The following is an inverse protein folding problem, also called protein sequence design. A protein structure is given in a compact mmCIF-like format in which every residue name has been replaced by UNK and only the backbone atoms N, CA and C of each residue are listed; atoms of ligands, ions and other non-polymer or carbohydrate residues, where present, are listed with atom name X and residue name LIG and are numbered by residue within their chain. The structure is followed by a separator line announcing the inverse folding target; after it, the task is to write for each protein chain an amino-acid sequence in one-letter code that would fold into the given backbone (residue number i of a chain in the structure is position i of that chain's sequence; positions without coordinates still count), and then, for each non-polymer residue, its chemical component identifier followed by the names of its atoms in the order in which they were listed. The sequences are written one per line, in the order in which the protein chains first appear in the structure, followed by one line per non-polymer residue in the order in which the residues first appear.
data_IF_929506255276
#
_entry.id   IF_929506255276
#
_cell.length_a   1.000
_cell.length_b   1.000
_cell.length_c   1.000
_cell.angle_alpha   90.00
_cell.angle_beta   90.00
_cell.angle_gamma   90.00
#
_symmetry.space_group_name_H-M   'P 1'
#
loop_
_entity.id
_entity.type
_entity.pdbx_description
1 polymer ?
#
# COMPACT_ATOMS: atom_id res chain seq x y z
N UNK A 1 11.15 -7.36 21.71
CA UNK A 1 10.76 -5.86 21.52
C UNK A 1 11.02 -5.34 20.39
N UNK A 2 9.85 -5.18 19.77
CA UNK A 2 9.25 -4.57 18.11
C UNK A 2 10.31 -3.01 17.83
N UNK A 3 11.25 -3.08 17.99
CA UNK A 3 11.85 -1.67 17.07
C UNK A 3 10.97 -0.96 16.29
N UNK A 4 10.97 0.78 16.73
CA UNK A 4 10.73 0.94 14.89
C UNK A 4 11.28 0.67 13.71
N UNK A 5 12.68 0.26 13.65
CA UNK A 5 13.29 -0.03 12.89
C UNK A 5 12.64 -1.26 11.96
N UNK A 6 12.27 -2.20 13.08
CA UNK A 6 11.76 -3.57 12.60
C UNK A 6 10.26 -3.34 11.56
N UNK A 7 9.53 -2.19 12.09
CA UNK A 7 8.12 -1.50 11.48
C UNK A 7 8.30 -0.41 10.10
N UNK A 8 9.81 -0.39 10.03
CA UNK A 8 10.11 0.38 9.08
C UNK A 8 10.50 -0.50 7.90
N UNK A 9 11.14 -1.39 8.23
CA UNK A 9 11.89 -2.33 7.45
C UNK A 9 10.90 -3.16 6.22
N UNK A 10 9.59 -3.25 7.16
CA UNK A 10 8.36 -4.31 6.92
C UNK A 10 7.60 -3.51 5.80
N UNK A 11 7.67 -2.09 6.27
CA UNK A 11 6.69 -1.47 5.17
C UNK A 11 7.71 -1.06 3.75
N UNK A 12 8.61 -1.15 4.26
CA UNK A 12 9.60 -0.65 3.26
C UNK A 12 9.22 -1.86 1.87
N UNK A 13 9.89 -2.98 2.93
CA UNK A 13 9.90 -4.28 2.25
C UNK A 13 8.02 -4.55 1.27
N UNK A 14 6.95 -4.28 1.85
CA UNK A 14 5.66 -4.34 0.99
C UNK A 14 5.88 -3.40 0.40
N UNK A 15 5.90 -2.41 0.22
CA UNK A 15 6.34 -0.94 -0.70
C UNK A 15 6.93 -1.73 -1.82
N UNK A 16 8.78 -2.45 -1.71
CA UNK A 16 8.90 -2.99 -2.40
C UNK A 16 8.40 -4.00 -3.55
N UNK A 17 7.58 -4.50 -2.41
CA UNK A 17 7.10 -5.76 -2.85
C UNK A 17 5.77 -5.84 -3.84
N UNK A 18 4.48 -4.48 -3.60
CA UNK A 18 3.67 -4.02 -4.44
C UNK A 18 4.47 -3.30 -5.89
N UNK A 19 5.47 -2.55 -5.56
CA UNK A 19 6.19 -1.69 -6.73
C UNK A 19 7.04 -2.81 -7.78
N UNK A 20 7.37 -4.19 -6.94
CA UNK A 20 7.80 -4.93 -8.17
C UNK A 20 6.43 -5.70 -8.78
N UNK A 21 5.64 -5.88 -8.23
CA UNK A 21 4.50 -6.64 -8.32
C UNK A 21 3.92 -5.50 -9.77
N UNK A 22 3.78 -4.22 -9.74
CA UNK A 22 3.27 -3.50 -10.39
C UNK A 22 4.12 -3.48 -11.34
N UNK A 23 5.59 -3.26 -11.63
CA UNK A 23 6.92 -3.27 -12.55
C UNK A 23 6.95 -4.41 -13.40
N UNK A 24 6.48 -5.70 -12.50
CA UNK A 24 6.75 -7.03 -13.24
C UNK A 24 5.28 -7.52 -13.99
N UNK A 25 4.24 -6.89 -13.36
CA UNK A 25 2.97 -7.07 -14.94
C UNK A 25 3.27 -5.90 -15.81
N UNK A 26 3.87 -6.30 -17.01
CA UNK A 26 3.71 -5.66 -18.26
C UNK A 26 1.94 -4.99 -18.42
N UNK A 27 1.28 -4.95 -17.59
CA UNK A 27 -0.19 -4.45 -17.67
C UNK A 27 -0.79 -4.01 -16.44
N UNK A 28 -0.79 -2.64 -16.31
CA UNK A 28 -1.43 -1.61 -15.49
C UNK A 28 -1.99 -2.75 -14.65
N UNK A 29 -1.64 -2.66 -13.03
CA UNK A 29 -2.18 -3.08 -12.29
C UNK A 29 -3.35 -2.74 -12.06
N UNK A 30 -4.74 -3.12 -12.10
CA UNK A 30 -6.12 -2.39 -12.25
C UNK A 30 -6.27 -1.10 -11.27
N UNK A 31 -6.57 -0.46 -11.09
CA UNK A 31 -7.39 0.19 -9.78
C UNK A 31 -8.03 -0.25 -8.50
N UNK A 32 -9.01 -1.49 -8.49
CA UNK A 32 -9.12 -1.98 -7.82
C UNK A 32 -8.23 -2.75 -7.23
N UNK A 33 -7.36 -3.86 -8.02
CA UNK A 33 -6.09 -4.94 -7.56
C UNK A 33 -5.78 -3.73 -6.40
N UNK A 34 -5.08 -2.02 -7.24
CA UNK A 34 -4.29 -1.31 -6.35
C UNK A 34 -4.97 -0.66 -4.89
N UNK A 35 -6.60 -1.45 -4.57
CA UNK A 35 -7.32 -0.33 -3.53
C UNK A 35 -7.58 -1.67 -2.80
N UNK A 36 -7.33 -2.66 -3.51
CA UNK A 36 -7.67 -3.77 -2.30
C UNK A 36 -5.94 -4.23 -1.70
N UNK A 37 -4.76 -3.79 -1.97
CA UNK A 37 -3.89 -3.96 -1.69
C UNK A 37 -3.52 -3.07 -0.82
N UNK A 38 -4.02 -1.71 -0.89
CA UNK A 38 -3.80 -0.83 -0.14
C UNK A 38 -5.19 -1.04 1.27
N UNK A 39 -5.75 -1.57 0.83
CA UNK A 39 -6.92 -1.82 2.21
C UNK A 39 -6.39 -2.54 2.88
N UNK A 40 -5.57 -3.71 2.46
CA UNK A 40 -5.11 -4.72 3.70
C UNK A 40 -3.71 -4.29 4.15
N UNK A 41 -3.20 -3.35 3.56
CA UNK A 41 -1.93 -2.87 4.08
C UNK A 41 -2.61 -1.42 5.46
N UNK A 42 -3.74 -1.06 5.10
CA UNK A 42 -4.18 -0.60 5.85
C UNK A 42 -5.15 -1.23 6.83
N UNK A 43 -5.50 -2.20 6.94
CA UNK A 43 -5.81 -2.98 7.99
C UNK A 43 -4.88 -4.05 9.10
N UNK A 44 -3.69 -4.02 8.21
CA UNK A 44 -2.70 -5.37 8.64
C UNK A 44 -1.67 -4.32 9.37
N UNK A 45 -1.37 -3.02 9.09
CA UNK A 45 -0.13 -2.18 9.97
C UNK A 45 -0.76 -1.60 11.29
N UNK A 46 0.14 -1.78 12.57
CA UNK A 46 -0.09 -0.89 13.64
C UNK A 46 0.26 0.64 13.09
N UNK A 47 1.40 1.12 12.40
CA UNK A 47 1.36 2.03 12.04
C UNK A 47 0.58 3.22 11.93
N UNK A 48 0.01 4.13 12.55
CA UNK A 48 -1.19 5.11 12.49
C UNK A 48 -0.73 5.71 11.05
N UNK A 49 0.31 6.26 10.55
CA UNK A 49 1.11 7.00 9.29
C UNK A 49 0.57 6.47 8.32
N UNK A 50 1.03 5.23 8.01
CA UNK A 50 0.82 4.23 7.27
C UNK A 50 -0.49 3.71 6.80
N UNK A 51 -1.48 3.34 8.15
CA UNK A 51 -2.94 3.34 7.84
C UNK A 51 -3.65 4.80 7.31
N UNK A 52 -3.38 6.08 7.52
CA UNK A 52 -3.89 7.33 7.17
C UNK A 52 -3.29 7.65 6.07
N UNK A 53 -2.10 7.40 5.38
CA UNK A 53 -1.38 7.81 4.30
C UNK A 53 -2.28 6.26 3.31
N UNK A 54 -2.45 5.44 3.48
CA UNK A 54 -2.93 4.28 2.53
C UNK A 54 -4.62 4.83 2.33
N UNK A 55 -5.41 5.22 3.22
CA UNK A 55 -6.74 5.70 3.41
C UNK A 55 -6.82 7.05 2.42
N UNK A 56 -5.81 7.60 1.94
CA UNK A 56 -5.84 9.00 0.94
C UNK A 56 -5.52 8.04 0.17
N UNK A 57 -4.61 7.40 0.09
CA UNK A 57 -4.09 6.73 -1.86
C UNK A 57 -5.65 6.26 -1.98
N UNK A 58 -5.92 5.61 -1.04
CA UNK A 58 -7.86 4.72 -1.71
C UNK A 58 -8.22 5.91 -2.45
N UNK A 59 -8.63 6.99 -1.40
CA UNK A 59 -9.64 8.10 -1.48
C UNK A 59 -9.21 8.52 -2.88
N UNK A 60 -7.76 8.95 -3.28
CA UNK A 60 -7.25 9.69 -4.50
C UNK A 60 -7.72 8.73 -5.92
N UNK A 61 -7.43 7.12 -5.33
CA UNK A 61 -7.63 6.49 -6.50
C UNK A 61 -9.30 6.48 -7.01
N UNK A 62 -10.40 6.36 -5.75
CA UNK A 62 -11.12 6.23 -6.06
C UNK A 62 -12.01 7.26 -6.84
N UNK A 63 -11.22 8.22 -6.28
CA UNK A 63 -11.89 9.60 -7.01
C UNK A 63 -11.27 10.21 -8.49
N UNK A 64 -10.28 9.50 -8.90
CA UNK A 64 -10.04 9.19 -10.16
C UNK A 64 -11.25 8.46 -11.32
N UNK A 65 -11.82 9.14 -11.35
CA UNK A 65 -13.19 8.25 -11.99
C UNK A 65 -13.02 9.80 -13.50
N UNK A 66 -12.24 9.40 -14.75
CA UNK A 66 -12.39 10.12 -16.09
C UNK A 66 -12.26 9.10 -16.96
#
# INVERSE_FOLDING_TARGET
MGSSEDRNEQALELIGRITRRLLSQKTKAGKDELINELELLSKSTADRRVQECSIRAIQMLSHRIH
#
